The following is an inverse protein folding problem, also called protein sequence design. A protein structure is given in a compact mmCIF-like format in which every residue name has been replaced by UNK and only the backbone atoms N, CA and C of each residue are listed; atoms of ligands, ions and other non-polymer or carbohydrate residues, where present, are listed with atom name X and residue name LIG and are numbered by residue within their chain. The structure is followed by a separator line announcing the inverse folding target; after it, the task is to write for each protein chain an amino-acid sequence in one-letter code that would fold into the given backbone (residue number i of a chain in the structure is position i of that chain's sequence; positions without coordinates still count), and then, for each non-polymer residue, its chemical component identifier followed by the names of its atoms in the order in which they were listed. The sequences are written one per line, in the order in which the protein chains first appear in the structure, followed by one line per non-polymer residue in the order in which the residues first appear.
data_IF_235717596892
#
_entry.id   IF_235717596892
#
_cell.length_a   1.000
_cell.length_b   1.000
_cell.length_c   1.000
_cell.angle_alpha   90.00
_cell.angle_beta   90.00
_cell.angle_gamma   90.00
#
_symmetry.space_group_name_H-M   'P 1'
#
loop_
_entity.id
_entity.type
_entity.pdbx_description
1 polymer ?
#
# COMPACT_ATOMS: atom_id res chain seq x y z
N UNK A 1 -34.40 50.53 -1.76
CA UNK A 1 -33.54 50.72 -1.39
C UNK A 1 -32.94 49.12 -1.33
N UNK A 2 -31.51 49.86 -1.75
CA UNK A 2 -30.75 48.54 -2.21
C UNK A 2 -30.37 47.48 -1.05
N UNK A 3 -30.50 46.22 -0.95
CA UNK A 3 -29.86 45.37 -0.23
C UNK A 3 -28.77 44.45 -0.97
N UNK A 4 -27.51 45.47 -0.85
CA UNK A 4 -26.18 44.87 -1.71
C UNK A 4 -25.20 44.27 -0.50
N UNK A 5 -24.28 43.27 -1.15
CA UNK A 5 -23.62 42.65 -0.26
C UNK A 5 -23.73 41.91 0.72
N UNK A 6 -23.45 40.73 0.92
CA UNK A 6 -23.16 39.99 1.55
C UNK A 6 -23.00 38.49 1.34
N UNK A 7 -22.24 37.68 0.24
CA UNK A 7 -22.64 36.11 -0.18
C UNK A 7 -21.47 36.24 -0.91
N UNK A 8 -19.86 36.82 0.08
CA UNK A 8 -18.68 36.41 -1.36
C UNK A 8 -17.84 36.24 0.08
N UNK A 9 -18.19 35.03 1.04
CA UNK A 9 -17.04 34.73 1.57
C UNK A 9 -17.24 33.42 2.17
N UNK A 10 -17.28 32.20 1.81
CA UNK A 10 -17.70 30.41 1.77
C UNK A 10 -17.22 29.98 0.63
N UNK A 11 -16.19 30.35 -0.20
CA UNK A 11 -15.54 29.71 -1.11
C UNK A 11 -14.35 29.42 -1.19
N UNK A 12 -13.79 29.41 0.09
CA UNK A 12 -12.62 29.01 -0.04
C UNK A 12 -11.96 28.50 1.13
N UNK A 13 -12.29 27.99 1.76
CA UNK A 13 -11.66 26.75 2.58
C UNK A 13 -11.67 25.24 2.32
N UNK A 14 -11.90 24.94 1.11
CA UNK A 14 -12.00 23.52 0.45
C UNK A 14 -10.65 23.32 -0.20
N UNK A 15 -9.73 24.40 -0.07
CA UNK A 15 -8.53 24.38 -0.26
C UNK A 15 -7.01 23.36 0.47
N UNK A 16 -7.42 23.20 1.84
CA UNK A 16 -6.51 22.53 2.39
C UNK A 16 -6.90 21.01 2.24
N UNK A 17 -8.38 20.72 2.02
CA UNK A 17 -8.27 18.88 2.15
C UNK A 17 -7.95 18.43 0.66
N UNK A 18 -6.51 19.05 0.14
CA UNK A 18 -6.26 18.20 -0.92
C UNK A 18 -4.79 16.89 -0.52
N UNK A 19 -4.70 17.12 0.61
CA UNK A 19 -3.31 16.23 0.84
C UNK A 19 -4.52 15.10 2.21
N UNK A 20 -5.08 15.63 3.00
CA UNK A 20 -5.78 14.60 3.65
C UNK A 20 -6.74 13.48 2.94
N UNK A 21 -7.47 14.04 1.93
CA UNK A 21 -8.41 13.18 1.40
C UNK A 21 -7.79 12.04 0.73
N UNK A 22 -6.82 12.09 0.24
CA UNK A 22 -6.25 10.81 -0.55
C UNK A 22 -6.03 9.64 0.73
N UNK A 23 -4.90 10.39 1.68
CA UNK A 23 -4.93 9.45 2.33
C UNK A 23 -5.96 8.47 2.86
N UNK A 24 -6.94 9.26 3.52
CA UNK A 24 -8.45 8.85 3.78
C UNK A 24 -8.75 7.48 2.87
N UNK A 25 -8.71 8.25 1.65
CA UNK A 25 -9.22 6.98 0.64
C UNK A 25 -8.57 5.69 0.26
N UNK A 26 -7.15 6.23 0.45
CA UNK A 26 -6.12 5.06 0.14
C UNK A 26 -6.22 4.21 1.85
N UNK A 27 -6.31 4.78 2.79
CA UNK A 27 -6.75 3.89 4.40
C UNK A 27 -7.60 3.05 3.86
N UNK A 28 -9.02 3.41 3.27
CA UNK A 28 -10.14 2.87 2.97
C UNK A 28 -10.21 1.85 2.02
N UNK A 29 -9.25 2.18 0.77
CA UNK A 29 -9.11 1.03 -0.28
C UNK A 29 -8.04 -0.32 0.46
N UNK A 30 -7.18 0.14 1.40
CA UNK A 30 -6.32 -0.80 1.83
C UNK A 30 -6.97 -1.39 2.90
N UNK A 31 -7.91 -0.99 3.76
CA UNK A 31 -8.75 -1.90 4.40
C UNK A 31 -10.08 -2.92 3.30
N UNK A 32 -10.58 -2.34 2.35
CA UNK A 32 -11.06 -2.94 1.67
C UNK A 32 -10.58 -4.07 0.74
N UNK A 33 -9.29 -4.03 0.15
CA UNK A 33 -8.39 -4.91 0.13
C UNK A 33 -8.39 -6.07 0.62
N UNK A 34 -8.47 -5.99 1.99
CA UNK A 34 -8.15 -7.15 2.93
C UNK A 34 -6.22 -7.61 2.74
N UNK A 35 -5.66 -7.03 2.99
CA UNK A 35 -4.47 -6.60 3.44
C UNK A 35 -3.97 -7.47 4.52
N UNK A 36 -4.85 -7.46 5.74
CA UNK A 36 -4.99 -7.52 7.16
C UNK A 36 -4.68 -9.13 6.92
N UNK A 37 -5.79 -9.55 6.10
CA UNK A 37 -6.21 -11.07 5.79
C UNK A 37 -5.11 -12.01 5.24
N UNK A 38 -4.61 -11.31 4.02
CA UNK A 38 -3.32 -11.36 3.60
C UNK A 38 -2.09 -11.54 4.01
N UNK A 39 -2.04 -11.09 5.14
CA UNK A 39 -0.24 -10.61 5.69
C UNK A 39 0.53 -11.71 6.38
N UNK A 40 -0.70 -13.02 6.74
CA UNK A 40 0.29 -14.08 6.73
C UNK A 40 0.99 -15.26 5.91
N UNK A 41 0.11 -14.38 4.03
CA UNK A 41 0.47 -15.26 3.15
C UNK A 41 1.88 -14.27 2.20
N UNK A 42 2.08 -12.79 3.00
CA UNK A 42 2.92 -12.24 2.63
C UNK A 42 4.31 -12.83 3.28
N UNK A 43 3.77 -12.40 5.03
CA UNK A 43 4.95 -13.15 5.94
C UNK A 43 5.57 -14.50 5.39
N UNK A 44 4.73 -15.58 4.50
CA UNK A 44 5.33 -16.92 4.07
C UNK A 44 5.77 -16.61 2.66
N UNK A 45 5.34 -15.98 1.47
CA UNK A 45 5.93 -15.31 0.68
C UNK A 45 7.71 -14.46 0.59
N UNK A 46 7.73 -14.04 1.86
CA UNK A 46 9.04 -13.49 2.33
C UNK A 46 9.51 -14.45 3.13
N UNK A 47 9.36 -15.16 3.49
CA UNK A 47 10.38 -16.44 4.44
C UNK A 47 10.80 -17.50 3.14
N UNK A 48 9.95 -17.59 2.16
CA UNK A 48 10.64 -17.99 1.46
C UNK A 48 11.54 -17.48 -0.09
N UNK A 49 11.78 -16.16 0.06
CA UNK A 49 12.58 -15.59 -0.21
C UNK A 49 13.89 -15.76 -0.05
N UNK A 50 14.06 -16.18 1.50
CA UNK A 50 15.56 -16.01 2.22
C UNK A 50 15.49 -17.42 2.68
N UNK A 51 14.69 -18.45 2.43
CA UNK A 51 15.05 -19.79 3.15
C UNK A 51 15.88 -20.42 1.73
N UNK A 52 16.82 -19.64 0.53
CA UNK A 52 17.47 -19.61 -0.25
C UNK A 52 18.99 -19.48 0.49
N UNK A 53 18.94 -18.78 1.34
CA UNK A 53 20.44 -17.96 1.31
C UNK A 53 20.72 -18.98 2.53
N UNK A 54 19.50 -19.10 3.66
CA UNK A 54 19.86 -20.29 5.02
C UNK A 54 19.46 -21.23 5.08
N UNK A 55 20.40 -22.38 3.61
CA UNK A 55 19.43 -23.53 4.00
C UNK A 55 19.68 -24.51 4.98
N UNK A 56 20.36 -24.15 6.24
CA UNK A 56 20.79 -24.74 7.26
C UNK A 56 19.77 -24.32 8.24
N UNK A 57 18.77 -22.83 8.34
CA UNK A 57 17.46 -23.00 9.07
C UNK A 57 16.27 -23.59 8.45
N UNK A 58 15.28 -23.61 9.46
CA UNK A 58 14.04 -24.35 9.54
C UNK A 58 13.54 -23.16 9.18
N UNK A 59 12.23 -23.68 7.95
CA UNK A 59 11.86 -22.28 7.28
C UNK A 59 10.68 -21.61 8.44
N UNK A 60 10.35 -22.45 9.53
CA UNK A 60 9.77 -21.96 10.73
C UNK A 60 10.34 -20.67 11.34
N UNK A 61 11.82 -21.02 11.48
CA UNK A 61 12.89 -20.26 12.35
C UNK A 61 13.04 -18.65 11.40
N UNK A 62 13.03 -19.03 9.90
CA UNK A 62 13.35 -17.63 8.88
C UNK A 62 11.90 -17.02 8.92
N UNK A 63 10.92 -17.85 9.04
CA UNK A 63 9.09 -17.13 8.94
C UNK A 63 9.03 -16.58 10.84
N UNK A 64 9.49 -17.00 11.27
CA UNK A 64 9.57 -15.80 12.89
C UNK A 64 10.03 -14.75 12.91
N UNK A 65 11.53 -14.59 12.46
CA UNK A 65 12.36 -13.57 12.16
C UNK A 65 11.75 -12.76 11.50
N UNK A 66 10.84 -13.00 10.11
CA UNK A 66 10.44 -12.02 8.90
C UNK A 66 8.98 -11.66 10.16
N UNK A 67 8.23 -12.42 10.81
CA UNK A 67 7.38 -11.47 11.46
C UNK A 67 7.37 -10.38 12.52
N UNK A 68 9.11 -10.85 13.30
CA UNK A 68 9.43 -9.84 14.23
C UNK A 68 9.96 -8.62 13.21
N UNK A 69 10.09 -8.21 12.27
CA UNK A 69 11.11 -7.38 11.61
C UNK A 69 9.98 -7.07 10.67
N UNK A 70 8.76 -6.98 10.43
CA UNK A 70 7.69 -6.62 9.38
C UNK A 70 6.33 -6.45 9.92
N UNK A 71 5.66 -5.54 10.62
CA UNK A 71 4.61 -5.43 11.24
C UNK A 71 3.37 -5.45 10.29
N UNK A 72 2.53 -5.83 10.98
CA UNK A 72 1.32 -6.05 9.73
C UNK A 72 0.40 -4.21 10.00
N UNK A 73 0.74 -3.65 10.51
CA UNK A 73 0.11 -1.99 10.85
C UNK A 73 1.09 -1.44 10.14
N UNK A 74 2.60 -1.75 10.28
CA UNK A 74 3.71 -0.66 9.44
C UNK A 74 3.30 -1.13 8.05
N UNK A 75 3.43 -2.19 7.67
CA UNK A 75 3.02 -2.26 6.32
C UNK A 75 1.83 -2.37 5.56
N UNK A 76 0.81 -1.58 6.31
CA UNK A 76 -0.37 -1.22 5.98
C UNK A 76 -0.28 -0.14 5.97
N UNK A 77 -0.05 0.79 6.92
CA UNK A 77 0.55 2.39 6.82
C UNK A 77 1.43 2.78 5.51
N UNK A 78 2.63 1.81 5.20
CA UNK A 78 3.15 1.74 4.32
C UNK A 78 2.89 1.96 2.95
N UNK A 79 1.85 1.20 2.59
CA UNK A 79 0.96 1.01 0.98
C UNK A 79 -0.06 2.14 1.32
N UNK A 80 -0.70 2.85 2.18
CA UNK A 80 -1.36 3.60 2.28
C UNK A 80 -0.87 5.21 2.02
N UNK A 81 0.36 4.86 2.44
CA UNK A 81 1.26 6.65 2.24
C UNK A 81 1.56 6.14 0.47
N UNK A 82 2.17 5.38 0.13
CA UNK A 82 2.52 4.71 -1.40
C UNK A 82 0.97 5.16 -2.45
N UNK A 83 0.24 4.51 -1.98
CA UNK A 83 -0.97 5.06 -2.77
C UNK A 83 -2.18 6.29 -2.77
N UNK A 84 -1.48 6.67 -1.24
CA UNK A 84 -2.13 8.35 -1.60
C UNK A 84 -0.59 8.79 -1.91
N UNK A 85 -0.18 8.89 -2.64
CA UNK A 85 1.01 9.96 -3.24
C UNK A 85 1.32 9.54 -5.02
N UNK A 86 0.53 8.51 -4.56
CA UNK A 86 0.25 8.17 -6.72
C UNK A 86 -1.04 8.42 -7.19
N UNK A 87 -1.53 8.21 -6.33
CA UNK A 87 -3.40 8.82 -6.28
C UNK A 87 -4.48 9.27 -5.79
N UNK A 88 -5.02 10.28 -6.87
CA UNK A 88 -5.83 11.22 -6.58
C UNK A 88 -6.87 10.57 -5.50
N UNK A 89 -8.15 11.70 -5.19
CA UNK A 89 -9.34 11.53 -4.61
C UNK A 89 -10.30 10.49 -5.41
N UNK A 90 -10.04 10.71 -6.56
CA UNK A 90 -11.38 10.05 -7.84
C UNK A 90 -11.01 8.93 -8.53
N UNK A 91 -9.51 8.80 -8.73
CA UNK A 91 -8.64 7.26 -9.29
C UNK A 91 -9.32 6.57 -7.71
N UNK A 92 -8.73 6.90 -6.58
CA UNK A 92 -8.74 5.74 -5.33
C UNK A 92 -10.39 5.68 -4.82
N UNK A 93 -11.20 6.24 -5.11
CA UNK A 93 -12.77 6.52 -5.16
C UNK A 93 -13.13 5.25 -6.00
N UNK A 94 -12.62 5.39 -7.86
CA UNK A 94 -12.82 4.31 -8.21
C UNK A 94 -12.20 3.05 -8.26
N UNK A 95 -10.83 2.87 -8.17
CA UNK A 95 -10.18 1.66 -7.07
C UNK A 95 -11.66 1.03 -5.99
N UNK A 96 -11.23 1.94 -4.94
CA UNK A 96 -12.68 1.27 -3.99
C UNK A 96 -13.76 0.87 -4.18
N UNK A 97 -14.61 1.15 -5.15
CA UNK A 97 -15.06 0.89 -5.77
C UNK A 97 -15.01 -0.36 -6.92
N UNK A 98 -14.40 -0.61 -7.73
CA UNK A 98 -14.09 -1.48 -8.54
C UNK A 98 -13.30 -2.79 -7.39
N UNK A 99 -12.93 -2.67 -6.42
CA UNK A 99 -12.84 -3.50 -5.30
C UNK A 99 -13.86 -4.21 -4.50
N UNK A 100 -14.63 -2.97 -4.60
CA UNK A 100 -16.38 -3.55 -3.84
C UNK A 100 -17.25 -4.33 -4.32
N UNK A 101 -16.68 -4.73 -5.95
CA UNK A 101 -17.99 -4.81 -7.34
C UNK A 101 -16.81 -5.26 -8.12
N UNK A 102 -15.74 -6.61 -8.05
CA UNK A 102 -15.32 -7.40 -8.62
C UNK A 102 -15.80 -7.73 -10.24
N UNK A 103 -17.16 -8.55 -10.04
CA UNK A 103 -17.84 -8.38 -10.97
C UNK A 103 -18.16 -7.57 -12.43
N UNK A 104 -17.91 -6.51 -12.01
CA UNK A 104 -18.39 -4.70 -12.81
C UNK A 104 -16.68 -4.04 -12.62
N UNK A 105 -16.12 -4.50 -12.20
CA UNK A 105 -14.63 -3.32 -12.23
C UNK A 105 -14.22 -3.23 -13.50
N UNK A 106 -14.16 -4.39 -14.46
CA UNK A 106 -13.98 -3.60 -15.65
C UNK A 106 -14.52 -3.14 -16.74
N UNK A 107 -16.13 -3.37 -16.49
CA UNK A 107 -17.12 -2.43 -17.12
C UNK A 107 -16.95 -0.97 -16.55
N UNK A 108 -16.86 -0.73 -15.29
CA UNK A 108 -15.71 0.56 -14.43
C UNK A 108 -14.89 1.63 -14.96
N UNK A 109 -13.89 0.47 -15.18
CA UNK A 109 -12.80 0.92 -16.09
C UNK A 109 -13.24 1.14 -17.68
N UNK A 110 -13.49 0.08 -18.26
CA UNK A 110 -13.63 0.74 -19.47
C UNK A 110 -14.88 1.77 -20.33
N UNK A 111 -15.61 1.90 -19.96
CA UNK A 111 -17.15 2.69 -19.54
C UNK A 111 -16.64 4.03 -19.45
N UNK A 112 -15.87 4.63 -18.47
CA UNK A 112 -15.11 6.08 -18.38
C UNK A 112 -14.57 6.78 -18.57
N UNK A 113 -13.99 7.58 -18.88
CA UNK A 113 -12.56 8.48 -19.14
C UNK A 113 -11.85 8.26 -18.21
N UNK A 114 -12.34 8.91 -17.03
CA UNK A 114 -11.20 8.31 -15.66
C UNK A 114 -11.07 7.38 -15.49
N UNK A 115 -12.01 6.02 -16.08
CA UNK A 115 -11.24 4.48 -16.00
C UNK A 115 -10.49 4.29 -16.65
N UNK A 116 -10.40 5.17 -18.15
CA UNK A 116 -9.41 4.23 -19.06
C UNK A 116 -8.09 4.84 -18.61
N UNK A 117 -8.04 6.40 -18.43
CA UNK A 117 -7.01 7.28 -18.16
C UNK A 117 -6.18 6.71 -16.96
N UNK A 118 -6.92 6.48 -15.78
CA UNK A 118 -6.22 4.95 -14.42
C UNK A 118 -5.92 4.24 -14.84
N UNK A 119 -6.40 3.09 -15.77
CA UNK A 119 -6.05 1.87 -16.28
C UNK A 119 -4.57 2.56 -16.78
N UNK A 120 -4.22 3.56 -17.62
CA UNK A 120 -2.94 4.18 -18.42
C UNK A 120 -1.60 4.12 -17.40
N UNK A 121 -2.63 4.79 -16.15
CA UNK A 121 -1.68 5.40 -14.98
C UNK A 121 -1.32 4.03 -14.89
N UNK A 122 -1.73 3.30 -14.00
CA UNK A 122 -1.32 2.36 -13.26
C UNK A 122 0.11 1.44 -14.35
N UNK A 123 -0.93 1.25 -15.45
CA UNK A 123 0.18 0.76 -16.37
C UNK A 123 1.88 1.53 -16.54
N UNK A 124 1.93 2.97 -16.60
CA UNK A 124 2.95 3.85 -16.51
C UNK A 124 3.82 3.75 -14.90
N UNK A 125 2.97 3.91 -13.79
CA UNK A 125 3.68 4.14 -12.70
C UNK A 125 4.08 3.03 -11.80
N UNK A 126 2.86 1.67 -12.01
CA UNK A 126 3.47 0.16 -11.36
C UNK A 126 5.09 -0.14 -11.19
N UNK A 127 6.38 0.59 -12.11
CA UNK A 127 7.55 0.10 -11.74
C UNK A 127 7.82 0.99 -10.75
N UNK A 128 6.84 2.42 -10.55
CA UNK A 128 7.86 3.12 -9.85
C UNK A 128 6.83 2.86 -8.42
N UNK A 129 5.90 2.33 -8.11
CA UNK A 129 5.05 1.77 -7.17
C UNK A 129 5.51 0.85 -6.70
N UNK A 130 6.34 0.11 -7.75
CA UNK A 130 7.37 -1.29 -6.91
C UNK A 130 8.86 -0.97 -6.41
N UNK A 131 9.24 -0.13 -7.17
CA UNK A 131 10.61 0.86 -6.43
C UNK A 131 9.91 1.54 -4.99
N UNK A 132 9.26 1.85 -4.68
CA UNK A 132 8.66 3.06 -3.44
C UNK A 132 8.35 1.64 -2.37
N UNK A 133 7.84 0.95 -2.67
CA UNK A 133 7.83 -0.55 -1.82
C UNK A 133 8.91 -1.28 -1.98
N UNK A 134 9.86 -1.36 -2.44
CA UNK A 134 10.99 -1.83 -1.92
C UNK A 134 11.99 -1.06 -1.16
N UNK A 135 12.07 0.53 -1.48
CA UNK A 135 12.33 1.31 -1.01
C UNK A 135 12.24 1.51 0.59
N UNK A 136 10.32 1.88 1.17
CA UNK A 136 10.12 1.21 1.98
C UNK A 136 10.09 0.29 3.24
N UNK A 137 10.76 -0.99 2.80
CA UNK A 137 11.18 -2.24 2.79
C UNK A 137 12.38 -2.43 3.47
N UNK A 138 13.17 -0.87 2.85
CA UNK A 138 14.44 -1.95 3.16
C UNK A 138 14.97 -1.74 4.34
N UNK A 139 14.70 -1.15 5.25
CA UNK A 139 15.29 -1.02 7.06
C UNK A 139 14.61 -2.34 7.08
N UNK A 140 13.80 -2.55 6.99
CA UNK A 140 13.19 -4.16 7.61
C UNK A 140 13.61 -5.27 6.77
N UNK A 141 14.29 -5.45 5.22
CA UNK A 141 15.14 -5.78 4.90
C UNK A 141 16.54 -6.16 5.31
N UNK A 142 16.98 -5.45 5.96
CA UNK A 142 18.20 -5.24 6.35
C UNK A 142 18.47 -5.79 7.81
N UNK A 143 16.92 -5.47 8.61
CA UNK A 143 16.91 -6.22 9.82
C UNK A 143 16.56 -7.53 10.14
N UNK A 144 15.77 -8.10 8.82
CA UNK A 144 15.50 -9.03 9.02
C UNK A 144 16.62 -9.82 8.65
N UNK A 145 18.03 -9.66 7.75
CA UNK A 145 19.01 -10.38 7.14
C UNK A 145 19.95 -10.12 8.42
N UNK A 146 20.11 -9.46 9.22
CA UNK A 146 21.12 -9.29 10.25
C UNK A 146 20.60 -10.20 11.19
N UNK A 147 18.89 -10.48 11.73
CA UNK A 147 18.72 -11.17 12.53
C UNK A 147 18.90 -12.84 12.13
N UNK A 148 18.14 -13.05 10.47
CA UNK A 148 18.96 -14.14 10.02
C UNK A 148 20.34 -14.96 10.44
N UNK A 149 21.82 -13.95 10.14
CA UNK A 149 22.71 -14.15 10.25
C UNK A 149 23.16 -14.25 11.29
N UNK A 150 22.63 -13.42 12.79
CA UNK A 150 22.64 -14.19 14.08
C UNK A 150 22.64 -15.54 14.46
N UNK A 151 21.29 -15.85 13.79
CA UNK A 151 20.53 -16.90 14.61
C UNK A 151 21.12 -18.32 13.63
N UNK A 152 21.68 -18.13 12.35
CA UNK A 152 22.82 -18.87 11.61
C UNK A 152 24.06 -19.01 12.15
N UNK A 153 24.63 -18.03 12.63
CA UNK A 153 25.87 -18.16 13.51
C UNK A 153 25.82 -18.92 14.35
N UNK A 154 24.66 -18.47 15.52
CA UNK A 154 23.95 -19.57 16.83
C UNK A 154 23.96 -21.02 16.20
N UNK A 155 23.08 -21.80 15.29
CA UNK A 155 22.98 -22.60 15.02
C UNK A 155 24.60 -23.33 14.74
N UNK A 156 25.65 -23.05 14.30
CA UNK A 156 26.92 -23.43 13.58
C UNK A 156 28.20 -23.22 14.82
N UNK A 157 28.02 -22.70 16.21
CA UNK A 157 28.68 -22.70 17.00
C UNK A 157 28.58 -23.73 18.36
#
# INVERSE_FOLDING_TARGET
MSMKKLTLAVLLAAALAGCGGSKEKAQALVEASGLNQQYGNIVEVAARSYSSRYPMLEHEQIRNVVRENLDAEDLKDMVVEIYADHFDNDELDLMIRANQHPDQAMAMIITSKTGRDLAQKIMTIQTTIAKDMQEALTDSDEAIIDALDDLKDEAQG
#
